data_IF_028720853410
#
_entry.id   IF_028720853410
#
_cell.length_a   1.000
_cell.length_b   1.000
_cell.length_c   1.000
_cell.angle_alpha   90.00
_cell.angle_beta   90.00
_cell.angle_gamma   90.00
#
_symmetry.space_group_name_H-M   'P 1'
#
loop_
_entity.id
_entity.type
_entity.pdbx_description
1 polymer ?
#
# COMPACT_ATOMS: atom_id res chain seq x y z
N UNK A 1 -75.16 0.59 -17.68
CA UNK A 1 -74.69 -0.89 -17.15
C UNK A 1 -73.29 -0.61 -16.36
N UNK A 2 -73.61 -1.06 -15.01
CA UNK A 2 -72.61 -0.84 -13.76
C UNK A 2 -71.85 -2.16 -14.67
N UNK A 3 -70.52 -2.68 -14.54
CA UNK A 3 -69.57 -3.01 -14.12
C UNK A 3 -69.04 -3.57 -12.61
N UNK A 4 -70.02 -4.49 -11.79
CA UNK A 4 -69.68 -5.13 -11.07
C UNK A 4 -68.28 -5.84 -11.10
N UNK A 5 -67.38 -4.84 -10.55
CA UNK A 5 -65.59 -5.71 -10.70
C UNK A 5 -65.94 -6.66 -9.34
N UNK A 6 -65.64 -7.85 -9.31
CA UNK A 6 -65.31 -8.65 -8.26
C UNK A 6 -64.29 -8.67 -7.20
N UNK A 7 -64.93 -8.11 -5.99
CA UNK A 7 -64.30 -7.80 -4.68
C UNK A 7 -62.30 -8.81 -4.71
N UNK A 8 -62.83 -9.80 -5.19
CA UNK A 8 -61.80 -10.86 -5.32
C UNK A 8 -60.66 -10.88 -6.02
N UNK A 9 -60.69 -9.79 -7.33
CA UNK A 9 -60.09 -9.68 -8.10
C UNK A 9 -58.99 -8.43 -7.14
N UNK A 10 -59.29 -7.34 -7.07
CA UNK A 10 -58.87 -6.58 -6.09
C UNK A 10 -57.98 -6.92 -5.27
N UNK A 11 -57.81 -7.88 -4.27
CA UNK A 11 -57.26 -8.30 -3.15
C UNK A 11 -55.63 -9.24 -3.80
N UNK A 12 -55.89 -9.66 -4.90
CA UNK A 12 -55.27 -10.43 -5.62
C UNK A 12 -54.10 -9.93 -6.49
N UNK A 13 -54.44 -8.48 -7.12
CA UNK A 13 -53.33 -7.95 -7.34
C UNK A 13 -52.61 -6.87 -6.53
N UNK A 14 -53.24 -7.15 -5.59
CA UNK A 14 -52.11 -6.32 -4.11
C UNK A 14 -51.63 -7.28 -3.56
N UNK A 15 -51.95 -8.47 -3.22
CA UNK A 15 -50.44 -9.46 -2.90
C UNK A 15 -49.82 -9.61 -4.07
N UNK A 16 -49.77 -9.53 -5.03
CA UNK A 16 -49.23 -10.07 -6.36
C UNK A 16 -48.17 -8.40 -6.19
N UNK A 17 -48.66 -7.47 -6.04
CA UNK A 17 -47.93 -6.15 -6.20
C UNK A 17 -46.90 -6.40 -4.53
N UNK A 18 -47.11 -6.52 -3.24
CA UNK A 18 -46.43 -6.37 -2.26
C UNK A 18 -45.52 -7.73 -2.70
N UNK A 19 -46.13 -8.76 -3.10
CA UNK A 19 -44.54 -10.18 -3.29
C UNK A 19 -43.38 -9.35 -4.45
N UNK A 20 -43.94 -9.01 -5.22
CA UNK A 20 -43.21 -8.07 -6.51
C UNK A 20 -41.89 -7.05 -5.87
N UNK A 21 -42.66 -6.33 -5.17
CA UNK A 21 -41.76 -5.17 -4.33
C UNK A 21 -40.95 -6.47 -3.18
N UNK A 22 -41.37 -6.90 -3.00
CA UNK A 22 -40.24 -7.98 -1.71
C UNK A 22 -39.59 -8.54 -2.50
N UNK A 23 -39.79 -9.36 -3.56
CA UNK A 23 -38.61 -9.79 -4.77
C UNK A 23 -37.98 -8.92 -4.98
N UNK A 24 -38.46 -7.41 -4.97
CA UNK A 24 -37.35 -6.64 -5.81
C UNK A 24 -35.91 -6.19 -4.88
N UNK A 25 -36.81 -5.84 -3.94
CA UNK A 25 -36.28 -5.51 -2.05
C UNK A 25 -35.10 -6.58 -1.85
N UNK A 26 -35.60 -7.88 -1.97
CA UNK A 26 -34.55 -8.86 -1.84
C UNK A 26 -33.45 -8.91 -2.97
N UNK A 27 -33.54 -8.83 -3.86
CA UNK A 27 -32.45 -8.64 -4.88
C UNK A 27 -31.83 -7.59 -5.01
N UNK A 28 -32.22 -6.46 -4.29
CA UNK A 28 -31.33 -5.22 -4.14
C UNK A 28 -30.58 -5.52 -2.66
N UNK A 29 -31.36 -6.11 -2.11
CA UNK A 29 -29.88 -6.82 -0.82
C UNK A 29 -29.28 -7.69 -0.92
N UNK A 30 -29.42 -8.83 -2.06
CA UNK A 30 -28.54 -9.47 -2.37
C UNK A 30 -27.14 -9.01 -3.74
N UNK A 31 -27.52 -7.92 -4.09
CA UNK A 31 -26.49 -7.15 -4.70
C UNK A 31 -25.72 -6.27 -3.79
N UNK A 32 -26.15 -5.59 -2.56
CA UNK A 32 -25.42 -4.89 -1.56
C UNK A 32 -24.70 -5.68 -0.78
N UNK A 33 -24.63 -7.30 -0.63
CA UNK A 33 -23.71 -8.77 0.16
C UNK A 33 -22.76 -8.15 -0.81
N UNK A 34 -22.67 -7.86 -2.49
CA UNK A 34 -22.27 -8.02 -3.00
C UNK A 34 -20.70 -6.58 -2.92
N UNK A 35 -21.33 -5.57 -2.58
CA UNK A 35 -20.70 -4.64 -2.68
C UNK A 35 -19.72 -4.24 -1.16
N UNK A 36 -20.54 -4.57 -0.12
CA UNK A 36 -20.11 -4.66 1.59
C UNK A 36 -18.93 -5.50 1.61
N UNK A 37 -18.28 -6.24 1.31
CA UNK A 37 -17.09 -7.00 1.20
C UNK A 37 -16.26 -5.87 1.27
N UNK A 38 -16.06 -5.30 -0.12
CA UNK A 38 -14.99 -4.53 -0.56
C UNK A 38 -14.95 -3.83 -0.45
N UNK A 39 -16.05 -2.67 0.60
CA UNK A 39 -16.47 -1.53 0.89
C UNK A 39 -15.91 -1.79 2.53
N UNK A 40 -15.94 -2.75 3.04
CA UNK A 40 -15.47 -2.75 4.68
C UNK A 40 -14.14 -3.51 4.61
N UNK A 41 -13.07 -3.74 3.85
CA UNK A 41 -12.08 -3.81 3.41
C UNK A 41 -11.09 -2.51 3.22
N UNK A 42 -11.92 -1.80 2.24
CA UNK A 42 -11.02 -0.51 2.15
C UNK A 42 -11.33 0.38 3.28
N UNK A 43 -12.74 0.78 4.57
CA UNK A 43 -12.70 1.54 5.19
C UNK A 43 -11.99 0.95 6.37
N UNK A 44 -11.54 -0.83 6.64
CA UNK A 44 -10.83 -0.87 7.47
C UNK A 44 -9.18 -0.03 7.45
N UNK A 45 -8.88 -0.62 6.29
CA UNK A 45 -7.44 0.23 5.61
C UNK A 45 -7.26 1.62 6.12
N UNK A 46 -8.40 2.54 5.53
CA UNK A 46 -8.68 3.62 6.13
C UNK A 46 -8.79 3.98 7.66
N UNK A 47 -9.39 3.32 8.05
CA UNK A 47 -9.52 3.54 9.65
C UNK A 47 -8.21 3.22 10.55
N UNK A 48 -7.39 2.28 10.11
CA UNK A 48 -6.06 1.66 10.70
C UNK A 48 -4.91 2.85 10.06
N UNK A 49 -5.00 3.78 8.40
CA UNK A 49 -4.10 4.30 8.29
C UNK A 49 -4.27 5.72 8.98
N UNK A 50 -5.67 5.98 9.75
CA UNK A 50 -6.02 7.04 10.56
C UNK A 50 -5.14 7.06 11.63
N UNK A 51 -5.70 5.76 12.19
CA UNK A 51 -5.17 5.22 13.50
C UNK A 51 -3.72 5.69 13.65
N UNK A 52 -2.90 4.95 12.93
CA UNK A 52 -1.45 4.97 12.81
C UNK A 52 -0.79 6.56 12.65
N UNK A 53 -1.94 7.22 11.72
CA UNK A 53 -1.41 9.07 11.66
C UNK A 53 -1.65 9.43 13.01
N UNK A 54 -2.68 9.19 13.89
CA UNK A 54 -2.98 10.00 15.22
C UNK A 54 -2.16 9.62 16.21
N UNK A 55 -2.04 7.90 16.08
CA UNK A 55 -0.68 7.48 17.02
C UNK A 55 0.76 8.32 17.16
N UNK A 56 1.37 8.61 15.79
CA UNK A 56 2.44 9.28 15.28
C UNK A 56 2.30 10.41 16.32
N UNK A 57 1.42 11.52 15.81
CA UNK A 57 1.16 12.87 16.72
C UNK A 57 0.69 12.81 17.80
N UNK A 58 0.39 11.66 18.02
CA UNK A 58 0.21 11.95 19.86
C UNK A 58 1.28 11.49 20.79
N UNK A 59 2.11 10.78 20.43
CA UNK A 59 3.34 10.52 20.96
C UNK A 59 3.83 11.87 22.02
N UNK A 60 3.88 11.96 23.48
CA UNK A 60 4.41 13.09 23.79
C UNK A 60 5.30 11.95 24.61
N UNK A 61 6.45 12.80 24.59
CA UNK A 61 7.88 12.24 25.39
C UNK A 61 7.50 13.24 26.79
N UNK A 62 6.94 12.41 28.29
CA UNK A 62 7.21 13.25 29.00
C UNK A 62 7.91 13.06 30.06
N UNK A 63 8.84 13.86 30.08
CA UNK A 63 10.46 14.02 31.36
C UNK A 63 9.18 13.25 32.60
N UNK A 64 9.92 12.23 33.04
CA UNK A 64 9.68 11.87 34.45
C UNK A 64 10.69 12.23 35.56
N UNK A 65 10.52 13.23 36.10
CA UNK A 65 11.37 13.95 37.19
C UNK A 65 12.23 12.75 38.40
N UNK A 66 11.33 11.81 38.65
CA UNK A 66 11.14 10.77 39.60
C UNK A 66 12.54 9.94 39.15
N UNK A 67 12.17 9.26 37.80
CA UNK A 67 12.96 8.51 37.29
C UNK A 67 14.46 8.61 36.60
N UNK A 68 14.38 10.43 36.47
CA UNK A 68 14.83 10.87 35.32
C UNK A 68 15.02 10.62 33.79
N UNK A 69 14.09 10.05 33.47
CA UNK A 69 14.17 9.26 31.82
C UNK A 69 12.83 10.05 31.51
N UNK A 70 13.20 10.29 30.26
CA UNK A 70 11.69 10.21 29.17
C UNK A 70 10.49 9.24 29.37
N UNK A 71 9.42 9.20 30.20
CA UNK A 71 8.52 8.70 29.70
C UNK A 71 7.76 8.61 28.88
N UNK A 72 7.26 7.84 28.11
CA UNK A 72 6.13 8.54 27.21
C UNK A 72 4.95 8.54 27.91
N UNK A 73 4.28 9.66 27.28
CA UNK A 73 2.81 9.66 28.07
C UNK A 73 2.07 8.86 27.61
N UNK A 74 1.45 8.36 28.46
CA UNK A 74 0.20 7.08 28.48
C UNK A 74 -0.87 7.36 27.41
N UNK A 75 -1.24 8.27 26.26
CA UNK A 75 -2.35 8.57 25.77
C UNK A 75 -1.65 8.26 24.75
N UNK A 76 -1.48 7.13 24.09
CA UNK A 76 -1.37 6.80 22.40
C UNK A 76 -2.61 6.51 22.49
N UNK A 77 -2.86 7.15 20.94
CA UNK A 77 -4.24 6.56 20.69
C UNK A 77 -4.49 4.89 19.83
N UNK A 78 -5.28 4.26 20.54
CA UNK A 78 -4.80 3.12 20.27
C UNK A 78 -5.54 2.87 18.60
N UNK A 79 -4.62 1.88 18.12
CA UNK A 79 -4.43 1.09 17.08
C UNK A 79 -5.49 0.14 16.59
N UNK A 80 -6.41 1.16 15.52
CA UNK A 80 -7.85 0.66 14.90
C UNK A 80 -7.45 -0.66 13.60
N UNK A 81 -6.57 -1.23 13.70
CA UNK A 81 -6.14 -1.87 13.01
C UNK A 81 -6.49 -3.13 12.45
N UNK A 82 -7.09 -4.07 12.26
CA UNK A 82 -7.15 -5.47 12.01
C UNK A 82 -7.18 -6.31 10.84
N UNK A 83 -6.93 -7.63 10.90
CA UNK A 83 -5.94 -8.20 10.10
C UNK A 83 -7.61 -8.83 9.22
N UNK A 84 -7.20 -8.07 8.02
CA UNK A 84 -8.50 -8.31 6.98
C UNK A 84 -8.01 -10.14 6.26
N UNK A 85 -8.77 -10.67 6.18
CA UNK A 85 -8.65 -12.30 5.27
C UNK A 85 -9.11 -11.83 4.12
N UNK A 86 -8.69 -12.60 2.93
CA UNK A 86 -8.74 -12.46 1.40
C UNK A 86 -8.61 -13.70 0.97
N UNK A 87 -9.43 -14.31 -0.29
CA UNK A 87 -9.24 -14.89 -0.89
C UNK A 87 -8.98 -14.88 -2.60
N UNK A 88 -7.36 -15.09 -2.89
CA UNK A 88 -6.85 -14.66 -3.92
C UNK A 88 -6.58 -16.02 -4.77
N UNK A 89 -6.85 -16.04 -5.97
CA UNK A 89 -7.23 -14.51 -7.09
C UNK A 89 -9.03 -14.92 -6.57
N UNK A 90 -9.71 -13.39 -6.62
CA UNK A 90 -10.80 -12.93 -6.65
C UNK A 90 -11.68 -13.70 -7.30
N UNK A 91 -11.11 -13.70 -8.74
CA UNK A 91 -11.54 -13.93 -10.01
C UNK A 91 -11.14 -15.64 -10.03
N UNK A 92 -12.15 -16.26 -10.45
CA UNK A 92 -12.00 -18.02 -10.22
C UNK A 92 -11.34 -18.14 -11.58
N UNK A 93 -11.23 -17.17 -12.55
CA UNK A 93 -10.47 -17.64 -13.84
C UNK A 93 -9.18 -16.77 -14.17
N UNK A 94 -8.62 -16.50 -13.06
CA UNK A 94 -7.47 -15.44 -13.29
C UNK A 94 -6.20 -15.98 -13.42
N UNK A 95 -5.57 -15.37 -14.21
CA UNK A 95 -3.97 -16.05 -15.18
C UNK A 95 -2.76 -15.71 -13.45
N UNK A 96 -2.06 -16.46 -13.50
CA UNK A 96 -0.64 -15.82 -12.64
C UNK A 96 -0.60 -14.66 -12.56
N UNK A 97 -0.48 -13.51 -13.35
CA UNK A 97 -0.53 -12.70 -13.15
C UNK A 97 -1.26 -11.89 -12.44
N UNK A 98 -2.38 -12.01 -12.45
CA UNK A 98 -3.45 -11.50 -11.59
C UNK A 98 -3.54 -12.03 -10.08
N UNK A 99 -2.67 -13.41 -9.87
CA UNK A 99 -2.50 -13.48 -8.54
C UNK A 99 -1.41 -12.82 -7.63
N UNK A 100 -0.69 -12.74 -8.77
CA UNK A 100 1.05 -11.81 -8.33
C UNK A 100 0.17 -10.23 -7.71
N UNK A 101 -0.21 -9.99 -8.88
CA UNK A 101 -0.72 -8.65 -8.46
C UNK A 101 -1.87 -8.95 -7.13
N UNK A 102 -2.42 -9.36 -6.83
CA UNK A 102 -3.26 -8.92 -5.84
C UNK A 102 -2.28 -9.46 -4.84
N UNK A 103 -1.45 -10.72 -4.66
CA UNK A 103 -0.59 -10.21 -3.48
C UNK A 103 0.29 -9.14 -3.37
N UNK A 104 1.08 -8.76 -4.36
CA UNK A 104 1.40 -7.00 -4.59
C UNK A 104 0.76 -6.16 -4.08
N UNK A 105 -0.53 -6.02 -4.46
CA UNK A 105 -1.10 -4.84 -3.74
C UNK A 105 -1.84 -4.99 -2.35
N UNK A 106 -2.02 -6.33 -1.70
CA UNK A 106 -2.17 -6.84 -0.44
C UNK A 106 -0.79 -6.21 0.47
N UNK A 107 0.35 -6.15 -0.35
CA UNK A 107 1.56 -5.87 0.62
C UNK A 107 1.27 -4.69 0.81
N UNK A 108 1.76 -3.70 -0.89
CA UNK A 108 1.84 -2.68 -0.96
C UNK A 108 0.72 -1.81 0.44
N UNK A 109 -0.43 -1.99 0.30
CA UNK A 109 -1.68 -1.75 1.38
C UNK A 109 -0.96 -1.67 2.34
N UNK A 110 -0.37 -3.04 3.26
CA UNK A 110 0.02 -2.83 4.46
C UNK A 110 1.05 -1.80 4.46
N UNK A 111 1.53 -1.54 3.63
CA UNK A 111 2.90 -0.71 3.53
C UNK A 111 2.20 0.93 3.51
N UNK A 112 1.40 1.12 2.85
CA UNK A 112 0.62 2.09 3.12
C UNK A 112 0.21 2.60 4.69
N UNK A 113 -0.60 1.61 5.40
CA UNK A 113 -1.60 1.61 6.50
C UNK A 113 -0.35 1.90 7.78
N UNK A 114 0.57 1.72 7.65
CA UNK A 114 1.68 1.70 8.50
C UNK A 114 2.69 3.06 7.87
N UNK A 115 2.19 4.26 6.87
CA UNK A 115 2.68 5.51 7.07
C UNK A 115 3.99 5.47 6.20
N UNK A 116 4.01 4.37 5.10
CA UNK A 116 5.16 3.95 4.20
C UNK A 116 6.79 4.37 4.55
N UNK A 117 7.10 4.07 6.04
CA UNK A 117 8.11 4.32 6.39
C UNK A 117 8.49 5.57 6.62
N UNK A 118 8.09 6.44 6.86
CA UNK A 118 7.67 8.02 7.64
C UNK A 118 7.46 7.62 9.19
N UNK A 119 7.35 6.74 9.78
CA UNK A 119 6.91 6.43 11.14
C UNK A 119 8.41 5.48 11.99
N UNK A 120 9.05 5.69 12.46
CA UNK A 120 9.81 5.51 13.22
C UNK A 120 9.56 3.71 13.71
N UNK A 121 8.60 3.80 14.91
CA UNK A 121 8.14 2.77 15.24
C UNK A 121 6.24 3.00 16.25
N UNK A 122 5.43 2.38 15.54
CA UNK A 122 4.08 2.28 15.78
C UNK A 122 3.54 1.41 16.35
N UNK A 123 4.41 0.58 17.31
CA UNK A 123 4.46 -0.51 18.53
C UNK A 123 5.00 -0.14 19.70
N UNK A 124 5.61 1.37 19.44
CA UNK A 124 6.53 1.52 21.22
C UNK A 124 5.22 1.66 22.48
N UNK A 125 4.45 1.44 22.39
CA UNK A 125 3.55 1.20 24.19
C UNK A 125 2.66 0.33 24.06
N UNK A 126 2.73 -0.55 24.79
CA UNK A 126 1.58 -1.53 26.09
C UNK A 126 0.08 -1.82 25.58
N UNK A 127 0.12 -2.18 23.76
CA UNK A 127 -0.53 -2.36 23.26
C UNK A 127 -1.59 -4.13 23.50
N UNK A 128 -0.03 -4.52 24.27
CA UNK A 128 0.15 -6.35 24.34
C UNK A 128 0.25 -6.64 23.04
N UNK A 129 0.40 -6.09 22.28
CA UNK A 129 1.57 -6.07 20.48
C UNK A 129 2.67 -6.73 20.53
N UNK A 130 2.79 -8.19 21.36
CA UNK A 130 3.85 -8.62 21.21
C UNK A 130 4.92 -9.01 20.04
N UNK A 131 6.03 -8.71 19.97
CA UNK A 131 7.16 -8.40 19.26
C UNK A 131 7.29 -7.40 17.85
N UNK A 132 6.66 -6.50 17.77
CA UNK A 132 6.67 -5.19 17.33
C UNK A 132 6.18 -5.61 15.41
N UNK A 133 4.91 -6.44 15.25
CA UNK A 133 4.20 -6.77 14.31
C UNK A 133 3.38 -7.55 14.08
N UNK A 134 2.41 -6.66 13.16
CA UNK A 134 1.30 -7.20 12.81
C UNK A 134 0.91 -7.65 11.60
N UNK A 135 -0.39 -8.62 11.31
CA UNK A 135 -0.30 -8.72 10.17
C UNK A 135 -1.55 -8.13 9.62
N UNK A 136 -1.36 -7.73 8.31
CA UNK A 136 -2.33 -6.42 7.57
C UNK A 136 -3.15 -7.73 7.18
N UNK A 137 -3.00 -8.87 6.86
CA UNK A 137 -3.74 -9.61 5.91
C UNK A 137 -3.42 -11.41 6.59
N UNK A 138 -4.20 -12.07 6.28
CA UNK A 138 -4.33 -13.66 5.84
C UNK A 138 -5.13 -13.75 4.14
N UNK A 139 -4.25 -14.18 3.36
CA UNK A 139 -4.32 -14.59 2.22
C UNK A 139 -4.60 -15.78 1.92
N UNK A 140 -5.60 -16.41 1.86
CA UNK A 140 -6.04 -17.80 1.12
C UNK A 140 -6.29 -18.07 -0.46
N UNK A 141 -5.19 -18.49 -0.94
CA UNK A 141 -4.56 -18.85 -2.01
C UNK A 141 -5.38 -19.95 -2.88
N UNK A 142 -6.38 -19.97 -3.75
CA UNK A 142 -7.08 -20.74 -4.37
C UNK A 142 -7.19 -20.92 -5.54
N UNK A 143 -7.10 -21.95 -6.22
CA UNK A 143 -6.48 -22.74 -7.83
C UNK A 143 -7.57 -22.08 -8.45
N UNK A 144 -7.51 -21.88 -9.61
CA UNK A 144 -8.09 -21.57 -11.20
C UNK A 144 -8.36 -21.93 -12.09
N UNK A 145 -9.15 -21.77 -13.39
CA UNK A 145 -8.72 -22.46 -14.30
C UNK A 145 -7.37 -22.16 -15.17
N UNK A 146 -7.01 -21.51 -14.91
CA UNK A 146 -5.83 -20.93 -15.18
C UNK A 146 -4.84 -20.41 -14.56
N UNK A 147 -4.50 -20.82 -13.58
CA UNK A 147 -3.70 -21.33 -12.26
C UNK A 147 -3.94 -22.52 -11.53
N UNK A 148 -2.51 -23.39 -11.67
CA UNK A 148 -2.66 -24.43 -11.09
C UNK A 148 -1.64 -24.87 -10.61
N UNK A 149 -0.74 -23.85 -10.98
CA UNK A 149 0.93 -23.87 -10.26
C UNK A 149 1.29 -23.35 -9.30
N UNK A 150 2.94 -23.22 -8.87
CA UNK A 150 3.47 -22.66 -7.70
C UNK A 150 4.21 -21.29 -8.19
N UNK A 151 4.18 -20.02 -7.61
CA UNK A 151 4.72 -19.37 -7.77
C UNK A 151 5.68 -19.43 -7.36
N UNK A 152 7.25 -19.41 -7.59
CA UNK A 152 8.27 -19.22 -7.05
C UNK A 152 8.80 -17.57 -6.78
N UNK A 153 9.22 -17.35 -5.20
CA UNK A 153 9.55 -16.61 -4.86
C UNK A 153 10.59 -15.45 -5.79
N UNK A 154 11.39 -16.34 -6.32
CA UNK A 154 11.96 -15.33 -7.61
C UNK A 154 11.41 -14.53 -8.72
N UNK A 155 10.49 -15.27 -9.25
CA UNK A 155 9.33 -14.87 -10.00
C UNK A 155 8.63 -13.77 -9.62
N UNK A 156 8.08 -13.87 -8.09
CA UNK A 156 7.28 -13.51 -7.69
C UNK A 156 8.30 -11.67 -6.72
N UNK A 157 9.53 -12.09 -6.51
CA UNK A 157 10.64 -10.53 -6.54
C UNK A 157 10.30 -9.92 -7.86
N UNK A 158 10.95 -10.56 -8.75
CA UNK A 158 10.84 -10.27 -10.51
C UNK A 158 9.57 -9.48 -10.65
N UNK A 159 8.37 -9.57 -9.88
CA UNK A 159 6.96 -9.08 -10.66
C UNK A 159 6.97 -7.74 -10.16
N UNK A 160 7.56 -7.85 -8.69
CA UNK A 160 7.40 -6.97 -7.52
C UNK A 160 8.22 -5.35 -8.29
N UNK A 161 9.39 -5.76 -8.50
CA UNK A 161 10.81 -4.98 -8.96
C UNK A 161 10.53 -4.64 -10.36
N UNK A 162 9.70 -5.12 -11.41
CA UNK A 162 9.13 -4.91 -13.05
C UNK A 162 7.52 -4.05 -13.28
N UNK A 163 7.01 -4.72 -12.24
CA UNK A 163 5.93 -3.96 -12.10
C UNK A 163 5.28 -3.00 -11.70
N UNK A 164 5.07 -1.49 -12.34
CA UNK A 164 4.90 0.14 -11.66
C UNK A 164 3.67 0.01 -10.94
N UNK A 165 3.51 0.45 -10.10
CA UNK A 165 2.43 0.53 -9.16
C UNK A 165 2.17 2.22 -8.88
N UNK A 166 2.89 2.80 -8.71
CA UNK A 166 2.55 4.34 -7.97
C UNK A 166 3.58 5.34 -8.53
N UNK A 167 3.36 6.50 -8.84
CA UNK A 167 3.65 7.57 -9.57
C UNK A 167 4.03 8.82 -8.42
N UNK A 168 5.21 9.46 -8.57
CA UNK A 168 5.52 10.03 -7.27
C UNK A 168 5.26 11.48 -8.14
N UNK A 169 4.31 12.41 -7.01
CA UNK A 169 4.27 14.04 -7.73
C UNK A 169 5.53 14.79 -7.29
N UNK A 170 5.51 15.83 -8.61
CA UNK A 170 6.19 16.86 -8.51
C UNK A 170 5.94 18.41 -8.02
N UNK A 171 4.21 17.47 -7.31
CA UNK A 171 3.85 18.78 -6.48
C UNK A 171 4.13 19.11 -5.26
N UNK A 172 3.83 20.73 -4.90
CA UNK A 172 3.69 21.50 -3.68
C UNK A 172 2.33 21.09 -2.67
N UNK A 173 1.50 20.43 -3.55
CA UNK A 173 0.02 19.87 -2.62
C UNK A 173 -0.30 21.41 -2.26
N UNK A 174 -0.89 22.02 -3.08
CA UNK A 174 -1.22 23.72 -2.31
C UNK A 174 -2.83 23.67 -2.42
N UNK A 175 -3.27 22.86 -3.47
CA UNK A 175 -4.43 22.43 -3.48
C UNK A 175 -4.95 20.52 -3.54
N UNK A 176 -5.87 20.68 -3.24
CA UNK A 176 -6.39 18.80 -2.97
C UNK A 176 -5.68 17.87 -4.12
N UNK A 177 -5.82 18.25 -5.74
CA UNK A 177 -5.35 17.74 -6.67
C UNK A 177 -4.33 18.04 -6.96
N UNK A 178 -3.24 18.79 -6.43
CA UNK A 178 -2.14 18.83 -6.27
C UNK A 178 -1.75 20.60 -6.54
N UNK A 179 -0.82 20.91 -7.47
CA UNK A 179 -0.42 22.39 -7.68
C UNK A 179 0.67 22.80 -7.39
N UNK A 180 1.88 23.96 -7.59
CA UNK A 180 2.76 24.49 -7.41
C UNK A 180 2.86 25.80 -6.22
N UNK A 181 3.82 26.11 -5.57
CA UNK A 181 4.18 27.06 -4.42
C UNK A 181 4.72 28.13 -5.38
N UNK A 182 4.20 29.40 -5.99
CA UNK A 182 4.97 30.20 -6.49
C UNK A 182 5.41 31.36 -5.94
N UNK A 183 6.34 32.31 -6.48
CA UNK A 183 6.69 33.54 -5.68
C UNK A 183 5.86 34.87 -6.72
N UNK A 184 5.62 34.58 -7.74
CA UNK A 184 5.03 35.83 -8.54
C UNK A 184 3.94 34.36 -9.88
N UNK A 185 3.62 35.29 -10.01
CA UNK A 185 2.18 34.46 -11.30
C UNK A 185 3.18 34.54 -12.28
N UNK A 186 4.27 34.96 -12.88
CA UNK A 186 4.45 35.00 -14.36
C UNK A 186 5.57 33.07 -14.37
N UNK A 187 5.83 33.10 -12.69
CA UNK A 187 6.36 31.62 -13.05
C UNK A 187 5.50 30.37 -13.06
N UNK A 188 4.33 30.28 -12.86
CA UNK A 188 2.89 29.46 -13.04
C UNK A 188 3.56 28.89 -14.33
N UNK A 189 3.57 28.86 -15.74
CA UNK A 189 3.18 28.97 -16.63
C UNK A 189 4.97 28.34 -17.15
N UNK A 190 5.67 28.45 -16.31
CA UNK A 190 6.93 27.37 -16.05
C UNK A 190 6.86 26.57 -15.39
N UNK A 191 5.74 26.42 -14.35
CA UNK A 191 6.00 25.16 -13.40
C UNK A 191 4.64 23.90 -14.02
N UNK A 192 3.53 25.29 -14.49
CA UNK A 192 2.94 23.95 -15.18
C UNK A 192 2.79 23.91 -16.55
N UNK A 193 3.05 23.04 -16.80
CA UNK A 193 3.30 23.34 -18.56
C UNK A 193 1.77 23.26 -19.23
N UNK A 194 1.35 24.25 -19.36
CA UNK A 194 0.11 24.01 -19.40
C UNK A 194 -0.17 25.55 -21.04
N UNK A 195 -1.22 25.21 -21.17
CA UNK A 195 -1.61 26.74 -21.90
C UNK A 195 -2.16 27.62 -20.86
N UNK A 196 -1.94 28.97 -20.93
CA UNK A 196 -2.04 29.76 -19.95
C UNK A 196 -3.67 29.99 -19.89
N UNK A 197 -4.39 29.88 -20.60
CA UNK A 197 -5.73 29.58 -20.20
C UNK A 197 -6.41 28.71 -19.23
N UNK A 198 -5.68 27.53 -19.37
CA UNK A 198 -5.64 26.82 -18.46
C UNK A 198 -5.00 26.86 -16.51
N UNK A 199 -4.42 28.14 -16.19
CA UNK A 199 -3.37 28.47 -15.53
C UNK A 199 -4.76 29.03 -14.74
N UNK A 200 -4.57 28.87 -12.91
CA UNK A 200 -5.16 29.49 -12.20
C UNK A 200 -4.37 29.40 -11.17
N UNK A 201 -4.34 30.79 -10.56
CA UNK A 201 -3.60 31.26 -9.55
C UNK A 201 -4.10 31.56 -8.17
N UNK A 202 -4.01 30.96 -7.13
CA UNK A 202 -4.53 31.58 -6.07
C UNK A 202 -3.31 32.59 -4.85
N UNK A 203 -3.70 33.57 -5.08
CA UNK A 203 -2.54 34.63 -4.53
C UNK A 203 -2.24 34.46 -2.63
N UNK A 204 -3.23 33.97 -2.37
CA UNK A 204 -3.45 33.87 -1.03
C UNK A 204 -3.90 32.38 -0.24
N UNK A 205 -3.10 31.68 -0.70
CA UNK A 205 -2.62 30.13 -0.07
C UNK A 205 -1.69 30.00 1.25
N UNK A 206 -2.35 29.72 1.82
CA UNK A 206 -1.89 29.45 3.44
C UNK A 206 -0.97 28.14 3.48
N UNK A 207 -0.78 27.13 2.89
CA UNK A 207 -0.16 26.11 2.67
C UNK A 207 1.38 26.71 1.58
N UNK A 208 1.22 27.92 0.55
CA UNK A 208 2.36 28.25 0.11
C UNK A 208 3.27 29.40 0.82
N UNK A 209 2.10 29.67 2.36
CA UNK A 209 2.97 30.79 2.76
C UNK A 209 3.69 29.63 3.72
N UNK A 210 3.73 29.06 4.66
CA UNK A 210 3.91 28.16 5.06
C UNK A 210 5.29 27.34 4.67
N UNK A 211 5.66 27.52 3.61
CA UNK A 211 6.69 27.12 2.97
C UNK A 211 7.69 28.35 2.23
N UNK A 212 6.58 29.59 2.50
CA UNK A 212 7.94 30.84 2.08
C UNK A 212 7.66 30.83 1.22
N UNK A 213 6.63 30.98 0.20
CA UNK A 213 5.78 31.39 -1.10
C UNK A 213 4.95 31.96 -1.16
N UNK A 214 4.28 32.52 -2.25
CA UNK A 214 3.09 33.45 -2.11
C UNK A 214 1.66 33.33 -2.72
N UNK A 215 1.83 32.01 -3.44
CA UNK A 215 0.38 31.76 -4.34
C UNK A 215 0.46 30.22 -4.77
N UNK A 216 -0.13 29.91 -4.89
CA UNK A 216 -0.51 28.86 -5.50
C UNK A 216 -0.68 28.41 -7.11
N UNK A 217 0.10 28.03 -8.14
CA UNK A 217 -0.12 27.88 -9.03
C UNK A 217 -1.01 26.49 -9.56
N UNK A 218 -2.18 26.32 -9.97
CA UNK A 218 -3.00 25.39 -10.37
C UNK A 218 -3.49 25.04 -12.12
N UNK A 219 -4.67 23.86 -11.48
CA UNK A 219 -5.68 24.33 -13.46
C UNK A 219 -6.67 23.09 -12.76
N UNK A 220 -7.76 22.93 -13.62
CA UNK A 220 -8.70 22.10 -13.10
C UNK A 220 -8.59 20.34 -13.66
N UNK A 221 -7.28 20.21 -13.86
CA UNK A 221 -6.87 18.93 -14.24
C UNK A 221 -5.46 18.33 -13.90
N UNK A 222 -5.70 17.07 -12.67
CA UNK A 222 -4.36 16.75 -12.16
C UNK A 222 -4.09 16.44 -12.32
N UNK A 223 -3.55 15.97 -13.80
CA UNK A 223 -2.43 15.28 -14.28
C UNK A 223 -1.44 16.81 -14.42
N UNK A 224 -1.46 17.70 -14.78
CA UNK A 224 -0.51 18.96 -14.69
C UNK A 224 -0.25 19.29 -13.46
N UNK A 225 -0.95 19.19 -12.55
CA UNK A 225 -1.04 19.80 -11.07
C UNK A 225 0.14 18.75 -10.50
N UNK A 226 -0.14 17.49 -10.60
CA UNK A 226 0.73 16.71 -10.11
C UNK A 226 2.34 16.46 -10.51
N UNK A 227 2.50 17.32 -11.57
CA UNK A 227 3.82 17.37 -12.45
C UNK A 227 3.63 16.67 -13.81
N UNK A 228 2.58 15.83 -14.10
CA UNK A 228 2.21 15.12 -15.43
C UNK A 228 2.09 16.22 -16.90
N UNK A 229 2.64 15.42 -18.08
CA UNK A 229 2.06 16.24 -19.17
C UNK A 229 1.17 15.85 -19.93
N UNK A 230 -0.12 16.23 -20.14
CA UNK A 230 -1.32 16.42 -20.94
C UNK A 230 -1.20 16.45 -22.60
N UNK A 231 -1.41 16.28 -23.34
CA UNK A 231 -0.82 15.86 -24.51
C UNK A 231 -2.04 14.86 -25.56
N UNK A 232 -1.94 15.11 -26.38
CA UNK A 232 -2.77 14.18 -27.92
C UNK A 232 -2.17 13.13 -28.03
N UNK A 233 -0.71 13.48 -28.52
CA UNK A 233 0.12 11.74 -28.41
C UNK A 233 1.53 11.65 -27.57
N UNK A 234 2.42 10.28 -27.43
CA UNK A 234 3.31 10.94 -26.31
C UNK A 234 4.16 11.84 -26.78
N UNK A 235 4.30 12.28 -25.74
CA UNK A 235 5.66 13.65 -26.25
C UNK A 235 7.24 12.88 -26.65
N UNK A 236 7.35 11.71 -25.90
CA UNK A 236 8.84 10.85 -26.03
C UNK A 236 8.54 9.27 -25.63
N UNK A 237 8.07 8.86 -26.21
CA UNK A 237 7.98 7.34 -25.49
C UNK A 237 9.16 6.47 -24.66
N UNK A 238 10.80 7.22 -24.66
CA UNK A 238 11.84 7.08 -24.23
C UNK A 238 11.53 7.77 -22.64
N UNK A 239 11.24 8.46 -22.75
CA UNK A 239 11.02 9.72 -21.27
C UNK A 239 9.72 9.21 -20.18
N UNK A 240 8.41 9.27 -21.02
CA UNK A 240 6.94 9.43 -20.80
C UNK A 240 6.66 7.88 -21.02
N UNK A 241 5.39 7.66 -20.34
CA UNK A 241 4.49 7.08 -20.55
C UNK A 241 2.98 7.15 -20.20
N UNK A 242 2.16 6.55 -20.44
CA UNK A 242 0.89 7.30 -20.32
C UNK A 242 -0.06 6.81 -19.03
N UNK A 243 -0.17 7.70 -18.25
CA UNK A 243 -0.53 7.32 -16.89
C UNK A 243 -2.21 7.52 -17.18
N UNK A 244 -3.28 6.37 -16.22
CA UNK A 244 -4.44 6.87 -16.80
C UNK A 244 -5.04 6.41 -14.98
N UNK A 245 -4.84 7.10 -14.43
CA UNK A 245 -5.79 6.72 -12.83
C UNK A 245 -5.88 8.10 -12.38
N UNK A 246 -6.80 7.86 -11.23
CA UNK A 246 -8.08 8.93 -11.11
C UNK A 246 -7.19 9.83 -10.60
N UNK A 247 -7.93 10.82 -10.81
CA UNK A 247 -7.04 12.35 -10.05
C UNK A 247 -5.92 12.84 -11.01
N UNK A 248 -5.47 12.08 -12.11
CA UNK A 248 -4.47 11.88 -13.03
C UNK A 248 -5.16 12.56 -14.51
N UNK A 249 -6.33 13.64 -14.47
CA UNK A 249 -7.11 14.15 -15.89
C UNK A 249 -6.34 14.86 -16.51
N UNK A 250 -7.31 15.11 -17.44
CA UNK A 250 -6.74 16.07 -18.60
C UNK A 250 -7.32 16.62 -19.44
N UNK A 251 -7.48 17.54 -19.92
CA UNK A 251 -8.28 18.46 -21.21
C UNK A 251 -9.39 17.08 -22.16
N UNK A 252 -10.32 17.36 -22.86
CA UNK A 252 -11.22 16.39 -23.29
C UNK A 252 -10.11 16.27 -24.69
N UNK A 253 -9.46 15.04 -25.10
CA UNK A 253 -8.35 14.56 -26.68
C UNK A 253 -7.23 14.61 -25.90
N UNK A 254 -7.07 14.73 -25.00
CA UNK A 254 -5.51 14.70 -24.21
C UNK A 254 -5.35 13.37 -23.31
N UNK A 255 -4.30 12.99 -23.38
CA UNK A 255 -3.79 12.02 -22.07
C UNK A 255 -3.02 12.18 -21.72
N UNK A 256 -3.00 11.72 -20.29
CA UNK A 256 -1.77 12.31 -18.94
C UNK A 256 -0.35 11.31 -19.06
N UNK A 257 0.81 12.04 -19.61
CA UNK A 257 2.13 11.47 -19.47
C UNK A 257 3.30 11.88 -18.47
N UNK A 258 3.79 10.66 -17.78
CA UNK A 258 4.23 11.16 -16.57
C UNK A 258 5.67 10.57 -17.20
N UNK A 259 6.58 11.26 -16.33
CA UNK A 259 7.96 10.52 -16.83
C UNK A 259 8.70 9.43 -16.15
N UNK A 260 8.94 8.30 -16.88
CA UNK A 260 9.63 7.17 -16.39
C UNK A 260 10.26 6.92 -15.29
N UNK A 261 11.05 8.03 -15.09
CA UNK A 261 11.61 8.39 -13.62
C UNK A 261 10.83 8.27 -12.26
N UNK A 262 9.66 9.00 -12.58
CA UNK A 262 8.39 9.15 -11.47
C UNK A 262 7.48 7.79 -11.70
N UNK A 263 8.25 6.52 -12.15
CA UNK A 263 7.25 5.31 -11.51
C UNK A 263 8.08 4.81 -10.44
N UNK A 264 7.57 4.29 -9.68
CA UNK A 264 7.89 3.14 -8.76
C UNK A 264 6.97 1.86 -8.89
N UNK A 265 7.90 0.76 -9.21
CA UNK A 265 7.36 -0.69 -8.69
C UNK A 265 7.04 -0.67 -7.33
N UNK A 266 6.15 -1.94 -7.61
CA UNK A 266 5.76 -2.36 -6.10
C UNK A 266 6.99 -2.29 -5.17
N UNK A 267 7.53 -2.72 -5.36
CA UNK A 267 9.26 -3.31 -4.51
C UNK A 267 9.70 -1.69 -4.30
N UNK A 268 9.85 -0.89 -5.38
CA UNK A 268 10.39 0.39 -4.97
C UNK A 268 9.76 1.18 -4.18
N UNK A 269 8.59 1.03 -4.22
CA UNK A 269 7.15 1.51 -3.64
C UNK A 269 7.54 1.39 -2.06
N UNK A 270 7.61 0.05 -1.66
CA UNK A 270 7.74 0.03 -0.27
C UNK A 270 9.49 0.27 0.13
N UNK A 271 10.06 0.07 -0.37
CA UNK A 271 11.60 0.11 -0.46
C UNK A 271 11.93 2.14 -0.06
N UNK A 272 11.47 2.79 -1.07
CA UNK A 272 12.11 4.21 -1.04
C UNK A 272 11.03 5.35 -1.54
N UNK A 273 9.76 5.08 -1.24
CA UNK A 273 8.78 6.28 -2.10
C UNK A 273 8.97 7.19 -1.10
N UNK A 274 8.62 6.75 0.28
CA UNK A 274 8.18 7.80 1.42
C UNK A 274 9.59 7.95 2.71
N UNK A 275 9.78 7.02 3.33
CA UNK A 275 10.56 6.13 3.76
C UNK A 275 11.42 5.26 3.36
N UNK A 276 12.45 4.77 3.60
CA UNK A 276 13.36 3.78 3.45
C UNK A 276 12.22 2.55 4.04
N UNK A 277 12.50 1.39 3.64
CA UNK A 277 11.84 0.17 3.82
C UNK A 277 12.60 -1.33 3.63
N UNK A 278 11.85 -2.51 3.77
CA UNK A 278 12.64 -3.26 3.50
C UNK A 278 11.39 -4.50 2.90
N UNK A 279 11.81 -5.33 2.26
CA UNK A 279 10.80 -6.63 1.95
C UNK A 279 11.36 -7.53 2.08
N UNK A 280 10.51 -8.73 2.67
CA UNK A 280 11.53 -9.98 2.84
C UNK A 280 10.17 -11.17 2.78
N UNK A 281 10.74 -11.51 1.80
CA UNK A 281 9.56 -13.31 0.98
C UNK A 281 10.32 -14.78 1.19
N UNK A 282 9.62 -15.25 2.54
CA UNK A 282 10.19 -16.03 3.03
C UNK A 282 9.88 -17.70 2.70
N UNK A 283 9.04 -17.88 1.28
CA UNK A 283 8.07 -18.95 0.85
C UNK A 283 7.73 -18.45 -0.27
N UNK A 284 7.62 -19.86 -1.17
CA UNK A 284 7.10 -19.71 -2.45
C UNK A 284 5.23 -19.88 -2.25
N UNK A 285 4.57 -19.19 -3.37
CA UNK A 285 3.41 -18.97 -3.08
C UNK A 285 2.94 -20.42 -3.99
N UNK A 286 1.65 -21.07 -2.79
CA UNK A 286 1.36 -22.19 -3.85
C UNK A 286 0.22 -22.40 -3.81
N UNK A 287 -0.60 -23.26 -4.45
CA UNK A 287 -2.06 -23.34 -4.08
C UNK A 287 -2.51 -23.99 -2.65
N UNK A 288 -3.89 -24.15 -2.08
CA UNK A 288 -4.17 -24.22 -0.55
C UNK A 288 -3.24 -23.85 0.30
N UNK A 289 -2.57 -23.26 0.28
CA UNK A 289 -1.79 -22.85 1.65
C UNK A 289 -2.48 -21.01 2.02
N UNK A 290 -2.48 -21.08 2.99
CA UNK A 290 -3.15 -19.80 3.70
C UNK A 290 -1.64 -18.69 4.24
N UNK A 291 -1.36 -17.67 3.29
CA UNK A 291 -0.30 -16.90 3.52
C UNK A 291 -0.89 -15.49 4.82
N UNK A 292 0.17 -15.56 5.47
CA UNK A 292 0.42 -13.78 6.07
C UNK A 292 1.39 -12.74 5.38
N UNK A 293 0.30 -11.45 5.23
CA UNK A 293 1.38 -10.42 4.94
C UNK A 293 1.29 -9.86 5.95
N UNK A 294 2.28 -9.06 6.42
CA UNK A 294 2.98 -8.60 8.11
C UNK A 294 3.47 -7.17 7.53
N UNK A 295 3.49 -6.51 8.37
CA UNK A 295 4.54 -4.92 9.12
C UNK A 295 4.99 -5.17 9.94
N UNK A 296 6.29 -4.94 10.29
CA UNK A 296 7.06 -5.28 11.41
C UNK A 296 7.62 -3.40 11.51
N UNK A 297 7.84 -2.96 12.42
CA UNK A 297 8.19 -1.73 13.22
C UNK A 297 10.29 -2.38 13.57
N UNK A 298 10.88 -1.17 12.50
CA UNK A 298 12.25 -1.26 13.49
C UNK A 298 12.26 -1.74 14.86
N UNK A 299 13.04 -2.63 14.75
CA UNK A 299 13.92 -3.49 16.34
C UNK A 299 15.43 -3.10 16.65
N UNK A 300 15.77 -3.18 17.22
CA UNK A 300 17.36 -3.60 17.76
C UNK A 300 17.45 -5.41 17.08
N UNK A 301 16.43 -6.08 18.07
CA UNK A 301 16.72 -7.32 18.08
C UNK A 301 15.85 -8.00 17.72
N UNK A 302 15.90 -9.38 16.82
CA UNK A 302 14.89 -10.16 16.41
C UNK A 302 15.31 -11.66 16.71
N UNK A 303 14.63 -11.79 17.59
CA UNK A 303 14.94 -13.41 18.41
C UNK A 303 14.51 -14.58 17.11
N UNK A 304 13.26 -14.15 16.69
CA UNK A 304 12.77 -15.15 16.15
C UNK A 304 13.52 -15.02 13.89
N UNK A 305 14.34 -14.39 13.96
CA UNK A 305 15.33 -14.11 12.64
C UNK A 305 16.29 -15.22 12.75
N UNK A 306 16.60 -15.18 13.73
CA UNK A 306 17.49 -16.95 14.00
C UNK A 306 16.59 -18.25 13.78
N UNK A 307 15.49 -17.93 13.97
CA UNK A 307 14.87 -19.46 13.96
C UNK A 307 14.30 -19.67 12.29
N UNK A 308 13.97 -18.68 11.83
CA UNK A 308 13.46 -18.20 10.02
C UNK A 308 15.20 -18.34 9.38
N UNK A 309 16.24 -17.92 9.56
CA UNK A 309 17.35 -17.87 9.18
C UNK A 309 18.10 -19.43 9.42
N UNK A 310 17.42 -20.27 10.25
CA UNK A 310 18.16 -21.66 10.24
C UNK A 310 17.48 -22.13 9.61
N UNK A 311 16.00 -21.86 8.98
CA UNK A 311 14.70 -22.91 8.75
C UNK A 311 15.28 -22.72 6.91
N UNK A 312 15.69 -21.66 6.79
CA UNK A 312 15.69 -21.48 5.14
C UNK A 312 17.13 -21.71 4.61
N UNK A 313 17.87 -22.75 5.25
CA UNK A 313 19.23 -22.95 5.19
C UNK A 313 18.80 -24.66 4.93
N UNK A 314 17.95 -25.71 5.51
CA UNK A 314 17.56 -26.70 5.10
C UNK A 314 16.95 -27.21 5.04
N UNK A 315 15.63 -27.03 4.33
CA UNK A 315 14.97 -27.37 3.25
C UNK A 315 13.57 -26.41 2.42
N UNK A 316 13.77 -25.77 1.67
CA UNK A 316 12.68 -25.21 0.67
C UNK A 316 11.94 -24.05 1.11
N UNK A 317 12.40 -23.16 1.88
CA UNK A 317 12.02 -21.91 1.35
C UNK A 317 13.45 -20.90 0.86
N UNK A 318 12.78 -20.35 -0.35
CA UNK A 318 13.89 -19.17 -1.05
C UNK A 318 13.60 -18.24 -0.30
N UNK A 319 14.44 -17.65 0.62
CA UNK A 319 14.20 -16.59 0.96
C UNK A 319 14.96 -15.53 0.31
N UNK A 320 14.18 -14.49 -0.36
CA UNK A 320 14.67 -13.40 -1.04
C UNK A 320 15.29 -11.94 -0.60
N UNK A 321 16.24 -11.94 -0.49
CA UNK A 321 16.30 -10.33 0.16
C UNK A 321 16.70 -9.25 -0.63
N UNK A 322 16.27 -8.15 -0.06
CA UNK A 322 16.10 -6.86 -0.80
C UNK A 322 16.31 -5.50 -0.43
N UNK A 323 17.80 -5.29 -0.47
CA UNK A 323 17.99 -3.76 0.46
C UNK A 323 18.22 -2.91 -0.62
N UNK A 324 18.19 -1.72 -1.02
CA UNK A 324 18.73 -0.76 -2.19
C UNK A 324 20.13 -0.07 -1.84
N UNK A 325 20.93 0.19 -2.14
CA UNK A 325 21.90 1.27 -2.31
C UNK A 325 20.87 2.16 -3.04
N UNK A 326 20.77 3.48 -2.01
CA UNK A 326 20.08 4.73 -2.99
C UNK A 326 20.95 5.00 -4.53
N UNK A 327 20.85 6.17 -5.24
CA UNK A 327 21.17 6.73 -5.87
C UNK A 327 22.83 6.73 -6.27
N UNK A 328 23.68 6.73 -6.96
CA UNK A 328 25.12 6.95 -7.30
C UNK A 328 25.64 8.00 -6.62
N UNK A 329 25.90 8.34 -5.98
CA UNK A 329 26.51 9.79 -5.08
C UNK A 329 26.39 9.14 -3.37
N UNK A 330 25.60 8.28 -3.18
CA UNK A 330 25.33 8.28 -1.23
C UNK A 330 26.52 6.85 -1.15
N UNK A 331 28.08 6.66 -1.43
CA UNK A 331 28.70 5.88 -0.17
C UNK A 331 28.43 6.48 1.12
N UNK A 332 27.63 5.25 1.69
CA UNK A 332 27.77 5.13 3.14
C UNK A 332 28.46 4.13 3.14
N UNK A 333 29.73 4.00 3.70
CA UNK A 333 30.76 3.48 4.46
C UNK A 333 30.36 2.73 5.26
N UNK A 334 29.74 1.19 5.96
CA UNK A 334 29.83 0.81 6.47
C UNK A 334 28.17 -0.26 6.34
N UNK A 335 28.29 -1.38 6.33
CA UNK A 335 27.11 -2.32 5.99
C UNK A 335 26.32 -2.16 5.06
N UNK A 336 26.78 -1.60 4.12
CA UNK A 336 26.57 -1.57 2.51
C UNK A 336 26.79 -3.00 1.78
N UNK A 337 25.87 -3.52 1.54
CA UNK A 337 26.35 -4.63 0.67
C UNK A 337 25.02 -5.59 -0.03
N UNK A 338 23.47 -5.48 0.00
CA UNK A 338 23.24 -6.68 0.34
C UNK A 338 21.82 -6.10 -0.70
N UNK A 339 22.04 -5.38 -1.05
CA UNK A 339 20.86 -4.43 -1.96
C UNK A 339 21.36 -5.11 -3.61
N UNK A 340 23.14 -4.64 -3.82
CA UNK A 340 23.32 -4.79 -5.33
C UNK A 340 23.01 -6.57 -5.31
N UNK A 341 23.04 -7.19 -4.09
CA UNK A 341 23.34 -8.27 -4.63
C UNK A 341 22.43 -9.57 -5.38
N UNK A 342 20.89 -9.22 -5.00
CA UNK A 342 20.15 -9.80 -5.71
C UNK A 342 19.67 -9.29 -6.78
N UNK A 343 19.94 -8.23 -7.45
CA UNK A 343 19.91 -7.76 -8.85
C UNK A 343 20.80 -7.40 -9.28
N UNK A 344 22.38 -7.85 -8.70
CA UNK A 344 22.90 -8.55 -9.84
C UNK A 344 23.42 -10.28 -9.84
N UNK A 345 22.72 -10.77 -8.90
CA UNK A 345 22.53 -12.03 -9.00
C UNK A 345 21.08 -12.42 -10.18
N UNK A 346 20.49 -11.70 -10.64
CA UNK A 346 19.97 -11.47 -11.47
C UNK A 346 20.40 -11.13 -12.76
N UNK A 347 21.62 -10.51 -12.92
CA UNK A 347 22.14 -9.94 -14.12
C UNK A 347 23.46 -10.90 -13.79
N UNK A 348 23.79 -11.95 -13.02
CA UNK A 348 24.48 -13.26 -13.03
C UNK A 348 26.16 -12.91 -12.82
N UNK A 349 25.88 -11.95 -12.16
CA UNK A 349 27.42 -10.81 -11.58
C UNK A 349 27.76 -11.44 -10.33
N UNK A 350 27.19 -11.43 -9.39
CA UNK A 350 27.32 -11.84 -7.67
C UNK A 350 26.84 -12.72 -6.79
N UNK A 351 27.67 -13.37 -6.09
CA UNK A 351 27.20 -14.51 -4.94
C UNK A 351 27.23 -14.08 -3.77
N UNK A 352 26.16 -14.14 -2.75
CA UNK A 352 25.62 -13.55 -1.71
C UNK A 352 26.01 -14.57 -0.71
N UNK A 353 27.14 -14.57 0.11
CA UNK A 353 27.91 -14.95 1.10
C UNK A 353 26.51 -14.96 2.01
N UNK A 354 25.87 -16.28 2.81
CA UNK A 354 25.36 -16.96 3.86
C UNK A 354 25.50 -15.79 5.06
N UNK A 355 26.20 -15.38 5.50
CA UNK A 355 26.46 -14.61 6.47
C UNK A 355 25.84 -13.47 6.36
N UNK A 356 26.46 -12.52 5.45
CA UNK A 356 25.49 -11.20 4.94
C UNK A 356 23.92 -11.31 5.10
N UNK A 357 23.14 -12.45 4.30
CA UNK A 357 22.02 -12.49 4.67
C UNK A 357 21.89 -12.62 5.91
N UNK A 358 22.02 -13.60 6.63
CA UNK A 358 21.88 -13.48 8.25
C UNK A 358 22.13 -12.44 9.12
N UNK A 359 22.98 -11.59 9.22
CA UNK A 359 22.79 -10.81 9.35
C UNK A 359 22.38 -9.29 9.33
N UNK A 360 21.52 -9.29 8.21
CA UNK A 360 20.67 -8.53 7.53
C UNK A 360 19.34 -8.43 7.99
N UNK A 361 19.30 -9.98 7.75
CA UNK A 361 17.49 -10.55 8.83
C UNK A 361 17.76 -10.62 10.15
N UNK A 362 18.98 -10.64 10.80
CA UNK A 362 18.67 -10.28 11.97
C UNK A 362 18.50 -8.93 12.57
N UNK A 363 19.24 -7.66 11.63
CA UNK A 363 19.06 -6.43 11.79
C UNK A 363 17.79 -5.71 11.27
N UNK A 364 16.53 -5.50 11.84
CA UNK A 364 14.90 -4.96 11.88
C UNK A 364 15.65 -3.51 11.88
N UNK A 365 15.95 -2.66 11.13
CA UNK A 365 16.94 -1.37 11.46
C UNK A 365 15.53 -0.51 10.34
N UNK A 366 14.79 -1.11 9.80
CA UNK A 366 13.67 -0.30 9.04
C UNK A 366 13.11 -1.32 8.98
N UNK A 367 11.36 -0.51 9.00
CA UNK A 367 10.21 -0.66 8.65
C UNK A 367 9.94 -2.12 7.66
N UNK A 368 9.64 -2.91 8.15
CA UNK A 368 9.73 -4.16 7.04
C UNK A 368 8.65 -4.88 7.01
N UNK A 369 7.92 -5.13 5.21
CA UNK A 369 7.14 -5.81 5.08
C UNK A 369 7.39 -7.52 5.02
N UNK A 370 6.73 -8.38 5.29
CA UNK A 370 7.05 -9.39 5.39
C UNK A 370 6.08 -10.57 5.17
N UNK A 371 6.35 -11.30 3.89
CA UNK A 371 5.04 -12.90 3.38
C UNK A 371 5.98 -14.04 3.56
N UNK A 372 5.28 -14.63 4.46
CA UNK A 372 5.25 -15.85 4.71
C UNK A 372 4.07 -16.37 4.67
N UNK A 373 4.01 -17.87 4.93
CA UNK A 373 3.38 -18.75 5.36
C UNK A 373 2.46 -18.70 6.81
N UNK A 374 0.82 -18.40 6.92
CA UNK A 374 0.15 -18.20 7.97
C UNK A 374 0.48 -18.96 8.81
N UNK A 375 1.08 -20.36 9.01
CA UNK A 375 1.21 -21.33 9.75
C UNK A 375 3.05 -20.71 10.50
N UNK A 376 3.98 -20.42 9.66
CA UNK A 376 5.10 -20.39 10.19
C UNK A 376 4.93 -18.75 11.13
N UNK A 377 3.92 -17.96 10.85
CA UNK A 377 3.57 -16.63 11.68
C UNK A 377 3.09 -17.32 13.06
N UNK A 378 2.12 -18.10 13.39
CA UNK A 378 1.07 -18.52 13.81
C UNK A 378 2.52 -19.45 15.02
N UNK A 379 3.37 -20.17 14.23
CA UNK A 379 4.24 -21.39 15.12
C UNK A 379 5.17 -20.50 16.23
N UNK A 380 5.55 -19.33 15.60
CA UNK A 380 6.47 -18.52 16.35
C UNK A 380 5.94 -17.28 17.34
N UNK A 381 4.90 -17.32 17.85
CA UNK A 381 3.88 -15.97 17.44
C UNK A 381 4.62 -14.73 17.21
N UNK A 382 5.06 -14.42 16.07
CA UNK A 382 5.54 -13.73 15.32
C UNK A 382 5.03 -12.23 15.57
N UNK A 383 4.00 -11.98 15.07
CA UNK A 383 2.98 -10.85 14.78
C UNK A 383 1.61 -10.95 15.32
N UNK A 384 0.54 -10.10 15.57
CA UNK A 384 -0.59 -10.26 16.66
C UNK A 384 -0.92 -10.02 15.47
N UNK A 385 -2.57 -11.36 15.54
CA UNK A 385 -3.45 -11.33 14.37
C UNK A 385 -4.37 -10.72 15.24
N UNK A 386 -5.20 -9.83 14.69
CA UNK A 386 -6.47 -9.04 15.76
C UNK A 386 -7.46 -9.08 14.33
N UNK A 387 -8.89 -10.33 14.84
CA UNK A 387 -9.66 -10.43 13.70
C UNK A 387 -10.78 -9.35 14.32
N UNK A 388 -11.09 -9.13 15.82
CA UNK A 388 -12.52 -8.38 16.16
C UNK A 388 -12.09 -7.44 16.80
N UNK A 389 -12.23 -6.09 17.08
CA UNK A 389 -12.26 -4.87 18.34
C UNK A 389 -13.27 -4.93 18.99
N UNK A 390 -14.08 -5.83 18.97
CA UNK A 390 -15.50 -6.31 19.92
C UNK A 390 -14.60 -6.98 21.40
N UNK A 391 -13.46 -8.08 21.00
CA UNK A 391 -12.72 -8.51 22.49
C UNK A 391 -11.73 -7.95 23.24
N UNK A 392 -11.34 -6.73 22.83
CA UNK A 392 -10.77 -5.70 23.93
C UNK A 392 -11.71 -4.96 24.71
#
# INVERSE_FOLDING_TARGET
MRLCRNKKSLVNDYIIGILLIIAAFLLILSILEIFKGKAEAKTAEAICKGSVALREKTHTEIYDPVTGSLKFGSVATPLLCRTTDKYVPEDKNAPKEQVQKEFADSMASCWSQFGEGLIDDVFKQGDGIANNCFVCYTVSLRETSKFKGQINSVDFTKYLFETPYKVSQEADGCKVDGGFCIDSENECSSKIRADTSYLLVDKKSDACQKKGKKSCCYTDYGCWNKGGLCSGSNPDSSKYRQYDNEGWNCPSNMKCYVKNENYYTYGEYIQRYSGDGKMILLTDIKPGETYAISYGSPTKSCDWCTTIGLSAGAGGAAAVLLASSGPPGWTILGAGAVGIAVYSIFKGTAELGVEAYREYILQRNFPTIYLTTLKQMQNGNLCTIVKDIRET
#
